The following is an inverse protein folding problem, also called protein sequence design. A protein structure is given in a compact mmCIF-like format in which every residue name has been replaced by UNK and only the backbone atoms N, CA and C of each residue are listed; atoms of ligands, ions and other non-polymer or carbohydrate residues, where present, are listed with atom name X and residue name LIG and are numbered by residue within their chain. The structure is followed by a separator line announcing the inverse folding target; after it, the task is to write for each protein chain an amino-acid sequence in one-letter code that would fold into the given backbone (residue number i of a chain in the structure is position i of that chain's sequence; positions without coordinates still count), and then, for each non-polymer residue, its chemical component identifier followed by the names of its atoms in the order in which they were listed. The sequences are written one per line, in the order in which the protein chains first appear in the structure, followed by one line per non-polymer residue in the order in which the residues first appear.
data_IF_911346391966
#
_entry.id   IF_911346391966
#
_cell.length_a   1.000
_cell.length_b   1.000
_cell.length_c   1.000
_cell.angle_alpha   90.00
_cell.angle_beta   90.00
_cell.angle_gamma   90.00
#
_symmetry.space_group_name_H-M   'P 1'
#
loop_
_entity.id
_entity.type
_entity.pdbx_description
1 polymer ?
#
# COMPACT_ATOMS: atom_id res chain seq x y z
N UNK A 1 -19.64 5.03 16.75
CA UNK A 1 -20.78 4.67 15.59
C UNK A 1 -20.42 3.42 15.01
N UNK A 2 -21.24 2.20 15.17
CA UNK A 2 -21.19 0.44 14.41
C UNK A 2 -20.86 0.60 13.26
N UNK A 3 -21.57 1.20 12.35
CA UNK A 3 -20.87 1.80 10.87
C UNK A 3 -19.65 2.22 10.79
N UNK A 4 -19.30 3.05 10.88
CA UNK A 4 -17.57 3.46 11.25
C UNK A 4 -16.65 2.63 11.63
N UNK A 5 -17.05 2.12 13.00
CA UNK A 5 -15.98 1.09 13.87
C UNK A 5 -16.17 -0.51 12.19
N UNK A 6 -17.51 -0.68 11.90
CA UNK A 6 -17.31 -1.80 10.97
C UNK A 6 -16.19 -1.23 9.38
N UNK A 7 -16.33 -0.75 9.12
CA UNK A 7 -15.65 0.21 7.68
C UNK A 7 -14.47 0.26 8.26
N UNK A 8 -13.71 0.49 9.52
CA UNK A 8 -12.44 0.56 10.06
C UNK A 8 -11.54 -0.97 10.08
N UNK A 9 -13.05 -1.86 10.36
CA UNK A 9 -12.63 -3.18 10.58
C UNK A 9 -12.10 -3.54 9.08
N UNK A 10 -13.49 -3.28 8.25
CA UNK A 10 -12.76 -3.87 7.06
C UNK A 10 -11.82 -3.77 6.36
N UNK A 11 -11.09 -2.30 6.37
CA UNK A 11 -10.42 -1.59 6.35
C UNK A 11 -8.89 -2.49 6.77
N UNK A 12 -8.71 -2.64 7.84
CA UNK A 12 -7.76 -3.05 8.65
C UNK A 12 -7.76 -4.80 8.49
N UNK A 13 -8.69 -5.68 8.09
CA UNK A 13 -8.87 -7.14 7.73
C UNK A 13 -8.19 -7.16 6.14
N UNK A 14 -8.65 -5.84 5.49
CA UNK A 14 -7.59 -6.05 3.74
C UNK A 14 -6.80 -5.54 4.04
N UNK A 15 -5.81 -4.56 5.03
CA UNK A 15 -4.82 -4.71 5.08
C UNK A 15 -3.60 -5.74 5.77
N UNK A 16 -4.53 -6.25 6.72
CA UNK A 16 -3.67 -7.42 7.15
C UNK A 16 -3.37 -8.61 5.93
N UNK A 17 -4.80 -8.88 5.47
CA UNK A 17 -5.00 -10.04 4.34
C UNK A 17 -3.32 -9.25 2.96
N UNK A 18 -3.46 -8.89 2.85
CA UNK A 18 -2.38 -8.31 1.45
C UNK A 18 -1.46 -8.31 2.32
N UNK A 19 -0.55 -8.08 3.75
CA UNK A 19 0.32 -8.19 4.23
C UNK A 19 0.65 -9.58 4.67
N UNK A 20 -0.35 -10.31 4.96
CA UNK A 20 0.36 -11.74 5.86
C UNK A 20 -0.29 -12.62 5.46
N UNK A 21 -1.48 -13.08 3.94
CA UNK A 21 -1.94 -13.52 3.60
C UNK A 21 -1.03 -14.53 2.68
N UNK A 22 -1.92 -15.75 2.24
CA UNK A 22 -0.31 -16.87 1.58
C UNK A 22 0.01 -15.99 0.42
N UNK A 23 0.80 -16.15 -0.53
CA UNK A 23 1.27 -15.62 -2.29
C UNK A 23 2.60 -16.26 -1.57
N UNK A 24 3.74 -15.40 -2.98
CA UNK A 24 4.66 -15.74 -3.87
C UNK A 24 5.21 -14.60 -3.20
N UNK A 25 5.44 -13.81 -2.71
CA UNK A 25 6.15 -12.65 -2.26
C UNK A 25 6.32 -13.16 -0.84
N UNK A 26 7.41 -12.60 -0.20
CA UNK A 26 7.82 -12.76 0.81
C UNK A 26 7.21 -12.08 1.97
N UNK A 27 6.48 -12.38 2.96
CA UNK A 27 6.13 -11.09 4.37
C UNK A 27 6.73 -10.10 4.47
N UNK A 28 8.08 -9.95 4.61
CA UNK A 28 8.73 -8.89 5.16
C UNK A 28 8.92 -7.85 3.92
N UNK A 29 9.16 -8.01 2.46
CA UNK A 29 9.04 -7.65 1.09
C UNK A 29 7.73 -6.77 0.75
N UNK A 30 6.31 -7.86 1.16
CA UNK A 30 5.17 -7.09 1.13
C UNK A 30 4.65 -6.53 2.39
N UNK A 31 5.73 -6.13 3.24
CA UNK A 31 4.91 -5.20 4.35
C UNK A 31 5.62 -4.00 4.16
N UNK A 32 6.84 -4.14 3.39
CA UNK A 32 7.72 -3.06 3.19
C UNK A 32 7.18 -1.96 1.84
N UNK A 33 6.85 -3.09 1.26
CA UNK A 33 5.91 -2.47 -0.06
C UNK A 33 4.51 -1.68 0.10
N UNK A 34 3.67 -2.10 1.41
CA UNK A 34 2.72 -1.84 1.90
C UNK A 34 3.20 0.09 2.54
N UNK A 35 4.18 0.05 3.60
CA UNK A 35 4.78 1.01 3.84
C UNK A 35 5.41 1.78 2.71
N UNK A 36 5.62 1.59 1.72
CA UNK A 36 7.05 2.21 1.11
C UNK A 36 7.92 2.74 1.46
N UNK A 37 8.32 1.62 2.06
CA UNK A 37 9.76 1.69 3.16
C UNK A 37 10.94 0.38 3.08
N UNK A 38 11.98 0.79 3.00
CA UNK A 38 12.94 -0.37 3.31
C UNK A 38 13.28 -1.35 2.20
N UNK A 39 12.63 -1.23 1.22
CA UNK A 39 13.23 -1.77 -0.28
C UNK A 39 13.86 -1.77 -1.00
N UNK A 40 15.06 -2.41 -1.64
CA UNK A 40 16.26 -2.13 -2.12
C UNK A 40 15.97 -1.80 -3.58
N UNK A 41 17.12 -1.43 -4.18
CA UNK A 41 16.49 -1.17 -5.87
C UNK A 41 16.67 -2.55 -6.22
N UNK A 42 15.89 -2.75 -7.60
CA UNK A 42 15.27 -1.99 -8.49
C UNK A 42 13.46 -1.69 -7.74
N UNK A 43 13.58 -2.75 -6.98
CA UNK A 43 11.85 -2.35 -6.43
C UNK A 43 11.34 -1.54 -5.75
N UNK A 44 12.51 -0.51 -4.87
CA UNK A 44 11.90 1.04 -4.25
C UNK A 44 11.62 1.95 -5.39
N UNK A 45 11.65 1.83 -6.54
CA UNK A 45 11.61 2.87 -7.77
C UNK A 45 10.38 2.95 -8.20
N UNK A 46 9.91 1.04 -8.53
CA UNK A 46 9.33 0.91 -8.97
C UNK A 46 7.54 1.10 -7.98
N UNK A 47 8.01 0.52 -6.59
CA UNK A 47 6.45 0.67 -5.63
C UNK A 47 6.60 2.05 -4.89
N UNK A 48 8.00 2.88 -5.06
CA UNK A 48 7.31 4.36 -4.35
C UNK A 48 6.31 5.01 -6.24
N UNK A 49 6.97 4.42 -7.42
CA UNK A 49 6.16 5.19 -8.27
C UNK A 49 4.09 4.66 -7.98
N UNK A 50 4.24 3.50 -7.53
CA UNK A 50 2.88 2.86 -7.18
C UNK A 50 2.23 3.70 -6.32
N UNK A 51 3.01 3.85 -5.35
CA UNK A 51 2.23 4.72 -3.97
C UNK A 51 2.07 6.00 -4.37
N UNK A 52 3.11 6.90 -5.32
CA UNK A 52 2.80 8.29 -4.94
C UNK A 52 2.89 9.17 -6.15
N UNK A 53 3.28 8.08 -7.56
CA UNK A 53 3.08 8.74 -8.61
C UNK A 53 2.62 7.46 -9.49
N UNK A 54 1.63 6.94 -9.59
CA UNK A 54 0.88 5.41 -10.36
C UNK A 54 1.30 6.00 -11.99
N UNK A 55 1.00 7.07 -12.26
CA UNK A 55 0.98 7.59 -13.98
C UNK A 55 2.03 7.12 -14.06
N UNK A 56 3.53 7.18 -13.61
CA UNK A 56 4.85 7.22 -14.25
C UNK A 56 5.72 6.35 -14.07
N UNK A 57 4.94 4.87 -14.27
CA UNK A 57 5.41 3.45 -13.68
C UNK A 57 5.41 3.18 -15.22
N UNK A 58 6.10 2.54 -15.78
CA UNK A 58 6.46 2.38 -17.06
C UNK A 58 7.31 0.87 -17.02
N UNK A 59 6.97 -0.06 -17.96
CA UNK A 59 7.26 -1.18 -18.77
C UNK A 59 8.90 -1.43 -18.07
N UNK A 60 9.99 -0.04 -18.52
CA UNK A 60 11.21 -0.32 -18.06
C UNK A 60 11.13 -0.27 -16.29
N UNK A 61 10.04 -0.38 -15.67
CA UNK A 61 10.17 -0.66 -13.77
C UNK A 61 9.89 -1.98 -13.70
N UNK A 62 9.09 -2.38 -14.35
CA UNK A 62 8.72 -3.97 -14.76
C UNK A 62 9.50 -4.97 -14.61
N UNK A 63 10.77 -4.48 -15.88
CA UNK A 63 11.53 -5.03 -17.04
C UNK A 63 12.57 -5.22 -15.69
N UNK A 64 13.40 -4.14 -15.16
CA UNK A 64 14.59 -4.20 -14.11
C UNK A 64 13.97 -5.22 -13.28
N UNK A 65 12.96 -4.96 -12.32
CA UNK A 65 12.54 -5.76 -11.69
C UNK A 65 12.55 -7.24 -11.71
N UNK A 66 12.18 -7.79 -12.87
CA UNK A 66 11.71 -9.23 -13.32
C UNK A 66 14.09 -9.55 -13.67
N UNK A 67 14.45 -8.69 -14.09
CA UNK A 67 15.90 -8.57 -14.51
C UNK A 67 16.40 -9.26 -13.04
N UNK A 68 16.25 -8.54 -12.06
CA UNK A 68 17.07 -8.55 -10.75
C UNK A 68 16.01 -9.91 -9.86
N UNK A 69 15.23 -10.42 -10.58
CA UNK A 69 14.94 -12.16 -10.14
C UNK A 69 13.65 -12.35 -10.10
N UNK A 70 12.90 -11.14 -9.57
CA UNK A 70 11.37 -11.30 -9.29
C UNK A 70 10.33 -11.71 -10.42
N UNK A 71 9.05 -12.57 -9.72
CA UNK A 71 8.42 -13.14 -11.02
C UNK A 71 7.09 -12.02 -11.36
N UNK A 72 6.37 -12.43 -12.15
CA UNK A 72 5.34 -11.38 -12.02
C UNK A 72 4.41 -11.67 -11.08
N UNK A 73 4.15 -12.68 -10.81
CA UNK A 73 3.37 -12.83 -9.75
C UNK A 73 3.75 -12.30 -8.29
N UNK A 74 4.95 -11.99 -7.92
CA UNK A 74 5.59 -11.55 -6.40
C UNK A 74 5.22 -9.84 -6.83
N UNK A 75 5.58 -9.25 -8.16
CA UNK A 75 5.47 -8.39 -8.64
C UNK A 75 4.04 -7.76 -8.24
N UNK A 76 3.06 -8.34 -8.34
CA UNK A 76 1.66 -8.42 -8.83
C UNK A 76 1.15 -7.69 -7.31
N UNK A 77 1.69 -8.97 -6.59
CA UNK A 77 1.41 -8.85 -5.17
C UNK A 77 2.05 -8.05 -4.28
N UNK A 78 3.08 -7.50 -4.83
CA UNK A 78 4.18 -6.42 -3.85
C UNK A 78 3.08 -5.09 -4.63
N UNK A 79 2.91 -4.72 -5.89
CA UNK A 79 1.87 -3.92 -6.19
C UNK A 79 0.81 -3.35 -5.74
N UNK A 80 -0.28 -4.51 -5.18
CA UNK A 80 -1.42 -4.34 -4.27
C UNK A 80 -0.83 -4.00 -3.13
N UNK A 81 0.78 -4.68 -2.50
CA UNK A 81 0.72 -4.57 -1.03
C UNK A 81 0.79 -2.43 -1.22
N UNK A 82 1.31 -1.87 -1.99
CA UNK A 82 1.59 -0.90 -2.12
C UNK A 82 0.82 0.26 -2.59
N UNK A 83 -0.07 -0.15 -3.39
CA UNK A 83 -1.91 0.65 -3.66
C UNK A 83 -2.79 0.64 -2.46
N UNK A 84 -2.85 -0.37 -1.53
CA UNK A 84 -3.51 -0.82 -0.40
C UNK A 84 -2.87 -0.21 0.84
N UNK A 85 -1.53 0.00 1.17
CA UNK A 85 -0.63 0.89 2.00
C UNK A 85 -1.20 2.12 1.70
N UNK A 86 -0.38 2.80 0.46
CA UNK A 86 -1.18 4.03 0.33
C UNK A 86 -2.74 4.50 0.28
N UNK A 87 -3.26 3.72 -0.05
CA UNK A 87 -5.15 4.11 0.34
C UNK A 87 -5.64 3.95 1.94
N UNK A 88 -4.83 3.24 2.17
CA UNK A 88 -5.34 3.25 4.17
C UNK A 88 -4.09 4.36 4.60
N UNK A 89 -3.16 4.85 4.01
CA UNK A 89 -2.95 6.12 4.42
C UNK A 89 -3.20 7.32 4.13
N UNK A 90 -3.98 7.31 3.06
CA UNK A 90 -5.09 8.61 2.51
C UNK A 90 -6.21 8.44 3.47
N UNK A 91 -6.74 7.00 3.70
CA UNK A 91 -7.92 6.70 4.24
C UNK A 91 -7.80 7.26 5.55
N UNK A 92 -7.02 7.23 6.41
CA UNK A 92 -6.88 7.39 7.70
C UNK A 92 -6.47 8.99 7.90
N UNK A 93 -5.71 9.71 6.70
CA UNK A 93 -5.28 11.00 7.17
C UNK A 93 -6.88 12.03 6.44
N UNK A 94 -7.77 11.48 5.56
CA UNK A 94 -8.94 11.78 5.48
C UNK A 94 -9.89 11.61 6.98
N UNK A 95 -9.96 10.65 7.98
CA UNK A 95 -10.96 10.61 8.88
C UNK A 95 -10.08 11.81 10.14
N UNK A 96 -8.25 11.91 10.25
CA UNK A 96 -8.28 12.82 10.41
C UNK A 96 -8.62 14.10 10.54
N UNK A 97 -8.31 14.32 9.04
CA UNK A 97 -8.59 16.00 8.45
C UNK A 97 -10.25 15.87 8.72
N UNK A 98 -11.27 15.05 9.05
CA UNK A 98 -12.85 15.14 9.39
C UNK A 98 -13.22 15.30 10.99
N UNK A 99 -12.31 14.71 11.72
CA UNK A 99 -12.07 15.01 13.00
C UNK A 99 -11.41 15.77 13.21
N UNK A 100 -11.13 16.85 12.98
CA UNK A 100 -10.21 17.70 13.06
C UNK A 100 -11.18 19.37 12.32
N UNK A 101 -11.87 19.10 11.73
CA UNK A 101 -13.31 20.17 10.79
C UNK A 101 -14.10 20.15 11.67
N UNK A 102 -14.54 18.51 12.44
CA UNK A 102 -15.63 18.89 12.98
C UNK A 102 -15.39 18.93 14.42
N UNK A 103 -14.18 19.51 15.07
CA UNK A 103 -14.35 19.68 16.28
C UNK A 103 -14.05 21.10 15.93
N UNK A 104 -13.63 21.58 15.33
CA UNK A 104 -13.26 23.47 14.64
C UNK A 104 -15.31 23.93 14.84
N UNK A 105 -15.90 23.11 14.19
CA UNK A 105 -17.23 23.60 13.86
C UNK A 105 -18.00 23.56 15.04
N UNK A 106 -17.75 22.76 16.20
CA UNK A 106 -18.36 22.79 17.49
C UNK A 106 -17.88 23.54 18.51
N UNK A 107 -16.42 23.98 18.19
CA UNK A 107 -16.33 25.28 19.13
C UNK A 107 -16.77 26.86 18.72
#
# INVERSE_FOLDING_TARGET
MPDEDRKRAAHRALADRVRTGAGRAAADQRARAFANDGLAPPLDALIGKVATRPAQVTDADFAAAKAAGYSEDQLFELVVCAAVGQSARLYEAGLAALAEASAQREA
#
